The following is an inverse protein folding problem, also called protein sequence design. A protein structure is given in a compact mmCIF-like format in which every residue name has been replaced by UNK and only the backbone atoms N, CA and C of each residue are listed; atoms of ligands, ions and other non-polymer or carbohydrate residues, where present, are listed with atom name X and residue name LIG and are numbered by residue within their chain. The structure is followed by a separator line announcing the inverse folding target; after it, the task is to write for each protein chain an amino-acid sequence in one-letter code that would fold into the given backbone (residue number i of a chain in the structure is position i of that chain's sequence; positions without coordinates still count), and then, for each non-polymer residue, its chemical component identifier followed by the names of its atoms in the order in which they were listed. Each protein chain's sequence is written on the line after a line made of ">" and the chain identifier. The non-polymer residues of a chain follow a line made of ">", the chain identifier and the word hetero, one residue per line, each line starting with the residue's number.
data_IF_504095106924
#
_entry.id   IF_504095106924
#
_cell.length_a   1.000
_cell.length_b   1.000
_cell.length_c   1.000
_cell.angle_alpha   90.00
_cell.angle_beta   90.00
_cell.angle_gamma   90.00
#
_symmetry.space_group_name_H-M   'P 1'
#
loop_
_entity.id
_entity.type
_entity.pdbx_description
1 polymer ?
#
# COMPACT_ATOMS: atom_id res chain seq x y z
N UNK A 1 22.33 11.61 -8.47
CA UNK A 1 22.23 11.30 -8.61
C UNK A 1 21.40 11.58 -8.29
N UNK A 2 20.94 11.79 -8.51
CA UNK A 2 20.00 11.70 -7.61
C UNK A 2 19.56 11.98 -7.66
N UNK A 3 19.42 11.78 -8.08
CA UNK A 3 18.39 12.36 -7.86
C UNK A 3 17.31 11.98 -7.45
N UNK A 4 18.36 11.84 -7.70
CA UNK A 4 17.41 11.44 -6.65
C UNK A 4 16.07 12.44 -6.17
N UNK A 5 16.57 13.22 -5.80
CA UNK A 5 15.40 14.06 -5.66
C UNK A 5 14.76 14.49 -6.42
N UNK A 6 15.28 14.65 -7.72
CA UNK A 6 14.21 14.85 -9.03
C UNK A 6 13.28 14.16 -9.12
N UNK A 7 13.37 12.59 -8.71
CA UNK A 7 11.92 11.48 -9.04
C UNK A 7 10.95 11.83 -8.20
N UNK A 8 11.06 12.57 -7.03
CA UNK A 8 10.29 12.29 -6.10
C UNK A 8 8.90 13.08 -5.63
N UNK A 9 9.28 14.62 -6.57
CA UNK A 9 7.84 14.88 -7.06
C UNK A 9 7.16 14.72 -8.36
N UNK A 10 6.00 14.31 -7.66
CA UNK A 10 5.44 13.86 -8.68
C UNK A 10 5.20 12.38 -9.01
N UNK A 11 6.23 11.48 -8.51
CA UNK A 11 6.22 10.43 -8.40
C UNK A 11 5.68 9.39 -7.25
N UNK A 12 5.52 10.36 -6.28
CA UNK A 12 5.16 10.24 -4.69
C UNK A 12 3.97 9.13 -4.53
N UNK A 13 3.29 9.32 -5.44
CA UNK A 13 1.99 7.99 -5.45
C UNK A 13 2.60 7.14 -6.41
N UNK A 14 3.43 6.61 -7.18
CA UNK A 14 3.07 5.76 -7.98
C UNK A 14 4.41 4.99 -7.37
N UNK A 15 5.75 5.79 -6.31
CA UNK A 15 6.52 4.71 -5.01
C UNK A 15 5.48 4.41 -3.78
N UNK A 16 4.62 5.01 -3.39
CA UNK A 16 4.07 4.06 -2.59
C UNK A 16 3.42 3.17 -3.29
N UNK A 17 2.46 3.06 -4.22
CA UNK A 17 1.75 2.22 -5.02
C UNK A 17 2.26 1.07 -5.03
N UNK A 18 3.91 1.34 -5.70
CA UNK A 18 4.70 0.26 -6.10
C UNK A 18 5.25 -0.58 -4.91
N UNK A 19 5.52 0.64 -3.91
CA UNK A 19 6.10 -0.16 -2.73
C UNK A 19 5.02 -1.19 -1.85
N UNK A 20 3.79 -0.63 -1.91
CA UNK A 20 3.08 -1.78 -1.50
C UNK A 20 2.65 -3.01 -2.59
N UNK A 21 3.00 -2.56 -3.88
CA UNK A 21 2.64 -4.02 -4.46
C UNK A 21 3.71 -5.11 -4.36
N UNK A 22 4.97 -4.33 -4.75
CA UNK A 22 5.84 -5.57 -4.32
C UNK A 22 6.09 -5.81 -2.97
N UNK A 23 5.31 -5.52 -1.90
CA UNK A 23 5.30 -5.92 -0.68
C UNK A 23 4.42 -7.42 -0.67
N UNK A 24 3.21 -6.83 -0.70
CA UNK A 24 2.28 -8.12 -1.20
C UNK A 24 2.58 -9.12 -2.54
N UNK A 25 2.99 -8.49 -3.32
CA UNK A 25 3.48 -9.56 -4.48
C UNK A 25 4.78 -10.75 -3.59
N UNK A 26 5.71 -10.13 -3.15
CA UNK A 26 6.71 -10.73 -2.83
C UNK A 26 6.28 -11.79 -1.18
N UNK A 27 5.50 -11.04 -0.54
CA UNK A 27 5.49 -11.98 0.69
C UNK A 27 3.71 -12.49 0.74
N UNK A 28 3.17 -12.56 -0.43
CA UNK A 28 1.50 -13.01 -0.41
C UNK A 28 1.43 -13.68 -1.49
N UNK A 29 2.20 -13.60 -2.67
CA UNK A 29 2.03 -13.78 -3.91
C UNK A 29 3.38 -14.52 -4.89
N UNK A 30 3.82 -15.07 -3.92
CA UNK A 30 5.13 -15.93 -4.27
C UNK A 30 6.41 -14.90 -5.53
N UNK A 31 5.90 -14.01 -6.00
CA UNK A 31 6.80 -13.02 -6.88
C UNK A 31 5.74 -12.98 -8.35
N UNK A 32 4.82 -13.34 -8.37
CA UNK A 32 3.37 -13.45 -9.30
C UNK A 32 2.64 -12.39 -9.02
N UNK A 33 2.77 -11.28 -10.04
CA UNK A 33 2.15 -10.26 -9.77
C UNK A 33 1.00 -10.20 -10.82
N UNK A 34 0.59 -11.19 -11.53
CA UNK A 34 -0.14 -11.64 -12.60
C UNK A 34 -1.72 -11.26 -11.92
N UNK A 35 -1.99 -11.34 -10.61
CA UNK A 35 -2.86 -11.88 -9.66
C UNK A 35 -3.22 -10.85 -9.06
N UNK A 36 -2.75 -9.57 -9.35
CA UNK A 36 -3.07 -8.24 -8.45
C UNK A 36 -3.40 -7.12 -9.30
N UNK A 37 -4.30 -6.59 -9.33
CA UNK A 37 -4.34 -5.30 -10.09
C UNK A 37 -4.68 -3.92 -8.91
N UNK A 38 -5.09 -2.67 -9.48
CA UNK A 38 -5.34 -2.16 -8.47
C UNK A 38 -6.02 -1.98 -7.94
N UNK A 39 -7.31 -2.39 -8.33
CA UNK A 39 -8.53 -2.33 -7.37
C UNK A 39 -9.07 -4.16 -7.26
N UNK A 40 -8.35 -4.84 -6.92
CA UNK A 40 -8.44 -6.36 -6.86
C UNK A 40 -7.75 -6.30 -5.36
N UNK A 41 -9.29 -6.94 -4.70
CA UNK A 41 -9.84 -6.88 -3.61
C UNK A 41 -8.86 -8.76 -2.48
N UNK A 42 -8.15 -7.73 -1.91
CA UNK A 42 -7.29 -8.77 -1.28
C UNK A 42 -7.86 -10.07 -0.49
N UNK A 43 -8.89 -9.76 0.12
CA UNK A 43 -9.66 -10.35 0.99
C UNK A 43 -10.70 -11.16 -0.03
N UNK A 44 -11.31 -10.93 -0.72
CA UNK A 44 -12.48 -11.78 -1.71
C UNK A 44 -11.53 -12.62 -2.62
N UNK A 45 -10.68 -12.17 -2.92
CA UNK A 45 -9.64 -12.99 -3.96
C UNK A 45 -8.27 -13.88 -2.82
N UNK A 46 -8.57 -14.08 -1.70
CA UNK A 46 -7.45 -14.97 -1.03
C UNK A 46 -6.43 -14.71 -0.70
N UNK A 47 -5.93 -13.43 -1.45
CA UNK A 47 -4.48 -13.02 -0.91
C UNK A 47 -4.24 -12.39 0.39
N UNK A 48 -4.91 -11.99 0.83
CA UNK A 48 -4.79 -11.59 2.61
C UNK A 48 -5.99 -11.92 3.03
N UNK A 49 -5.28 -13.06 4.39
CA UNK A 49 -6.23 -13.23 5.37
C UNK A 49 -5.86 -12.13 6.51
N UNK A 50 -6.94 -12.05 7.61
CA UNK A 50 -6.71 -11.69 8.93
C UNK A 50 -5.42 -11.23 9.59
N UNK A 51 -4.65 -12.36 9.06
CA UNK A 51 -3.36 -12.18 9.95
C UNK A 51 -2.28 -11.02 9.39
N UNK A 52 -2.56 -11.82 7.48
CA UNK A 52 -1.82 -11.21 6.06
C UNK A 52 -2.11 -9.22 6.51
N UNK A 53 -3.36 -8.77 6.38
CA UNK A 53 -3.93 -7.87 6.88
C UNK A 53 -2.49 -7.11 8.15
N UNK A 54 -2.87 -7.58 9.47
CA UNK A 54 -2.02 -7.36 10.39
C UNK A 54 -0.53 -6.98 9.87
N UNK A 55 0.13 -7.95 9.18
CA UNK A 55 1.30 -8.02 8.40
C UNK A 55 1.95 -7.03 7.64
N UNK A 56 0.64 -6.63 6.90
CA UNK A 56 0.69 -5.55 5.76
C UNK A 56 0.52 -4.23 6.27
N UNK A 57 -0.32 -4.46 7.48
CA UNK A 57 -0.46 -2.54 8.53
C UNK A 57 1.26 -2.17 9.10
N UNK A 58 1.46 -3.40 9.49
CA UNK A 58 3.28 -3.66 10.42
C UNK A 58 3.60 -2.52 9.18
N UNK A 59 3.86 -3.21 8.03
CA UNK A 59 4.90 -2.50 6.97
C UNK A 59 4.60 -1.29 6.81
N UNK A 60 3.25 -0.82 6.64
CA UNK A 60 2.94 0.53 6.41
C UNK A 60 3.24 1.02 7.44
N UNK A 61 3.39 1.25 8.58
CA UNK A 61 3.83 1.74 10.04
C UNK A 61 4.93 1.97 9.65
N UNK A 62 5.57 1.09 9.43
CA UNK A 62 7.61 1.00 9.81
C UNK A 62 7.73 1.85 8.29
N UNK A 63 7.22 1.00 7.47
CA UNK A 63 8.03 1.96 5.83
C UNK A 63 7.53 3.41 5.62
N UNK A 64 6.78 3.74 5.83
CA UNK A 64 5.88 4.95 5.60
C UNK A 64 5.94 5.99 7.02
N UNK A 65 6.41 5.23 8.05
CA UNK A 65 6.11 6.20 9.67
C UNK A 65 4.71 6.88 10.01
N UNK A 66 4.25 5.78 9.66
CA UNK A 66 2.74 6.28 10.46
C UNK A 66 2.03 5.27 11.25
N UNK A 67 0.81 5.71 11.88
CA UNK A 67 0.26 4.55 12.96
C UNK A 67 -1.04 4.15 12.19
N UNK A 68 -1.58 2.94 12.18
CA UNK A 68 -2.82 2.81 11.77
C UNK A 68 -3.59 2.29 13.75
N UNK A 69 -4.23 3.24 13.17
CA UNK A 69 -5.76 3.15 14.03
C UNK A 69 -6.54 1.84 13.72
N UNK A 70 -6.95 1.27 14.75
CA UNK A 70 -8.02 0.13 14.60
C UNK A 70 -9.06 0.49 14.18
N UNK A 71 -9.49 1.84 13.98
CA UNK A 71 -10.98 1.73 13.90
C UNK A 71 -10.37 2.71 12.04
N UNK A 72 -9.05 2.43 11.87
CA UNK A 72 -8.79 2.83 10.52
C UNK A 72 -8.97 1.27 9.78
N UNK A 73 -8.69 0.40 10.51
CA UNK A 73 -8.65 -1.38 9.40
C UNK A 73 -10.12 -1.65 8.91
N UNK A 74 -10.12 -1.19 8.52
CA UNK A 74 -11.69 -1.12 7.52
C UNK A 74 -11.06 -1.43 6.12
N UNK A 75 -12.40 -2.67 5.55
CA UNK A 75 -12.13 -2.56 3.92
C UNK A 75 -11.90 -1.21 2.97
N UNK A 76 -12.82 -0.28 3.39
CA UNK A 76 -12.31 1.00 2.50
C UNK A 76 -10.95 1.17 2.50
N UNK A 77 -10.42 0.96 3.25
CA UNK A 77 -9.00 1.69 3.91
C UNK A 77 -7.57 0.74 3.46
N UNK A 78 -8.21 -0.83 2.80
CA UNK A 78 -7.00 -1.86 2.97
C UNK A 78 -7.24 -2.65 2.23
N UNK A 79 -8.11 -2.89 1.66
CA UNK A 79 -8.01 -4.37 1.19
C UNK A 79 -8.20 -4.15 -0.59
N UNK A 80 -7.25 -2.95 -1.28
CA UNK A 80 -6.96 -3.29 -2.32
C UNK A 80 -5.57 -2.11 -2.36
N UNK A 81 -4.76 -2.47 -3.68
CA UNK A 81 -3.77 -1.43 -3.59
C UNK A 81 -4.15 0.16 -3.49
N UNK A 82 -5.14 0.35 -4.76
CA UNK A 82 -6.15 1.51 -4.86
C UNK A 82 -6.20 2.61 -3.54
N UNK A 83 -7.06 1.44 -2.94
CA UNK A 83 -7.89 2.69 -0.83
C UNK A 83 -6.32 2.18 -0.37
N UNK A 84 -5.46 1.38 -0.13
CA UNK A 84 -4.46 1.73 0.42
C UNK A 84 -3.44 2.69 -0.11
N UNK A 85 -3.43 3.03 -1.04
CA UNK A 85 -2.45 4.02 -1.47
C UNK A 85 -2.98 5.42 -1.18
N UNK A 86 -4.04 5.60 -1.57
CA UNK A 86 -5.35 6.76 -1.07
C UNK A 86 -5.16 7.08 0.46
N UNK A 87 -5.02 5.92 1.35
CA UNK A 87 -5.27 5.48 2.69
C UNK A 87 -3.86 6.23 3.23
N UNK A 88 -2.59 6.38 2.44
CA UNK A 88 -1.51 6.40 3.17
C UNK A 88 -1.14 7.99 2.33
N UNK A 89 -1.62 8.42 1.70
CA UNK A 89 -1.64 9.65 0.96
C UNK A 89 -2.18 10.52 2.37
N UNK A 90 -3.12 10.21 2.59
CA UNK A 90 -4.35 11.62 3.36
C UNK A 90 -3.15 11.12 4.70
N UNK A 91 -2.87 9.87 5.55
CA UNK A 91 -2.13 9.67 6.56
C UNK A 91 -0.53 10.39 6.65
N UNK A 92 -0.01 10.93 5.15
CA UNK A 92 1.07 11.10 5.31
C UNK A 92 0.94 12.78 4.58
N UNK A 93 0.15 13.21 3.92
CA UNK A 93 0.26 13.94 3.31
C UNK A 93 0.77 14.50 1.89
N UNK A 94 1.09 13.57 1.39
CA UNK A 94 2.68 13.51 0.25
C UNK A 94 1.80 13.65 -0.76
N UNK A 95 0.94 13.00 -1.22
CA UNK A 95 0.15 12.42 -2.22
C UNK A 95 -1.24 13.42 -2.12
N UNK A 96 -1.23 14.94 -2.84
CA UNK A 96 -1.99 15.21 -2.98
C UNK A 96 -2.61 15.32 -4.42
N UNK A 97 -4.19 14.80 -4.50
CA UNK A 97 -4.63 14.84 -5.62
C UNK A 97 -5.14 16.28 -5.75
N UNK A 98 -4.77 17.40 -5.07
CA UNK A 98 -4.84 18.53 -5.85
C UNK A 98 -6.09 18.81 -5.81
#
# INVERSE_FOLDING_TARGET
>A
MNNAAAGITGVEGMDVLETIKAYVVENFLFGDDSRIGLDTDFIENGILDSTGVLELVGFLEEKFGIRVDDDELVPDNMNSLEKITLYISKKTGKIQPA
#
